data_IF_710141225322
#
_entry.id   IF_710141225322
#
_cell.length_a   1.000
_cell.length_b   1.000
_cell.length_c   1.000
_cell.angle_alpha   90.00
_cell.angle_beta   90.00
_cell.angle_gamma   90.00
#
_symmetry.space_group_name_H-M   'P 1'
#
loop_
_entity.id
_entity.type
_entity.pdbx_description
1 polymer ?
#
# COMPACT_ATOMS: atom_id res chain seq x y z
N UNK A 1 -7.16 -1.10 -20.98
CA UNK A 1 -7.58 0.62 -21.21
C UNK A 1 -7.26 1.48 -20.15
N UNK A 2 -7.17 2.14 -20.48
CA UNK A 2 -6.30 3.80 -19.44
C UNK A 2 -8.29 4.06 -18.67
N UNK A 3 -7.88 3.60 -17.08
CA UNK A 3 -9.05 4.26 -16.35
C UNK A 3 -9.15 5.50 -15.86
N UNK A 4 -7.84 5.83 -15.50
CA UNK A 4 -7.80 7.52 -14.62
C UNK A 4 -6.52 7.69 -15.13
N UNK A 5 -6.60 9.31 -15.30
CA UNK A 5 -5.36 10.21 -15.45
C UNK A 5 -5.21 11.48 -14.68
N UNK A 6 -4.64 11.67 -13.83
CA UNK A 6 -4.44 12.35 -12.96
C UNK A 6 -2.68 13.37 -13.17
N UNK A 7 -2.67 14.58 -12.70
CA UNK A 7 -1.35 15.39 -13.29
C UNK A 7 -1.26 16.17 -11.66
N UNK A 8 -0.54 15.22 -10.63
CA UNK A 8 -0.46 16.42 -9.97
C UNK A 8 1.15 17.87 -9.47
N UNK A 9 0.97 18.26 -8.76
CA UNK A 9 2.05 19.43 -8.74
C UNK A 9 3.22 18.80 -7.87
N UNK A 10 4.14 18.94 -8.72
CA UNK A 10 5.44 18.45 -8.49
C UNK A 10 6.24 19.70 -7.29
N UNK A 11 7.09 19.42 -7.17
CA UNK A 11 8.04 20.20 -6.61
C UNK A 11 8.59 21.54 -7.12
N UNK A 12 8.97 22.84 -7.21
CA UNK A 12 9.23 23.77 -7.36
C UNK A 12 10.37 24.32 -7.39
N UNK A 13 11.11 24.37 -7.92
CA UNK A 13 13.18 24.62 -7.75
C UNK A 13 12.98 26.01 -8.15
N UNK A 14 13.76 26.88 -7.98
CA UNK A 14 14.16 28.52 -8.31
C UNK A 14 15.55 28.51 -8.74
N UNK A 15 16.00 29.25 -9.77
CA UNK A 15 17.23 29.99 -9.97
C UNK A 15 16.93 31.20 -10.35
N UNK A 16 18.17 31.89 -9.98
CA UNK A 16 17.99 33.20 -10.14
C UNK A 16 19.18 33.51 -11.14
N UNK A 17 17.69 34.56 -12.11
CA UNK A 17 18.55 35.04 -13.30
C UNK A 17 19.19 36.51 -13.34
N UNK A 18 20.54 36.87 -13.16
CA UNK A 18 21.33 37.81 -12.98
C UNK A 18 21.10 38.67 -14.33
N UNK A 19 20.81 40.24 -14.03
CA UNK A 19 19.91 40.84 -14.88
C UNK A 19 21.07 42.06 -14.89
N UNK A 20 20.99 43.51 -15.57
CA UNK A 20 21.98 44.58 -15.34
C UNK A 20 21.27 45.47 -13.88
N UNK A 21 22.04 46.28 -13.66
CA UNK A 21 22.01 47.55 -12.93
C UNK A 21 21.21 46.35 -10.95
N UNK A 22 22.26 45.31 -11.54
CA UNK A 22 22.07 44.14 -10.11
C UNK A 22 21.25 44.00 -9.61
N UNK A 23 20.06 43.72 -10.59
CA UNK A 23 18.65 43.04 -10.41
C UNK A 23 18.94 42.09 -10.86
N UNK A 24 18.15 41.03 -9.76
CA UNK A 24 17.81 39.48 -10.18
C UNK A 24 16.21 39.08 -9.86
N UNK A 25 16.24 37.88 -10.85
CA UNK A 25 14.68 37.52 -10.53
C UNK A 25 14.82 35.74 -10.33
N UNK A 26 13.58 35.11 -9.55
CA UNK A 26 14.08 34.11 -10.08
C UNK A 26 13.32 33.09 -10.86
N UNK A 27 13.67 32.58 -11.94
CA UNK A 27 13.23 31.58 -12.73
C UNK A 27 12.65 30.19 -11.91
N UNK A 28 10.84 30.00 -12.13
CA UNK A 28 10.54 28.70 -11.44
C UNK A 28 11.12 27.49 -12.52
N UNK A 29 11.48 26.39 -12.04
CA UNK A 29 11.21 25.08 -12.62
C UNK A 29 10.39 24.30 -12.36
N UNK A 30 9.39 24.13 -12.55
CA UNK A 30 8.05 23.05 -11.93
C UNK A 30 7.85 21.67 -12.67
N UNK A 31 7.65 20.97 -11.32
CA UNK A 31 8.04 19.45 -12.05
C UNK A 31 6.53 18.97 -12.09
N UNK A 32 5.85 17.68 -12.26
CA UNK A 32 4.54 16.92 -12.25
C UNK A 32 4.71 15.56 -11.54
N UNK A 33 4.07 14.93 -10.72
CA UNK A 33 3.56 14.11 -10.54
C UNK A 33 2.74 13.60 -11.32
N UNK A 34 2.99 12.54 -12.49
CA UNK A 34 1.80 12.14 -13.27
C UNK A 34 1.15 10.58 -12.28
N UNK A 35 -0.15 10.04 -12.80
CA UNK A 35 -1.09 9.04 -11.98
C UNK A 35 -1.59 8.56 -13.26
N UNK A 36 -0.93 6.97 -13.22
CA UNK A 36 -2.22 6.59 -14.68
C UNK A 36 -2.44 5.52 -14.05
N UNK A 37 -3.42 5.12 -14.05
CA UNK A 37 -4.48 4.14 -13.53
C UNK A 37 -5.12 3.18 -15.06
N UNK A 38 -4.32 2.17 -14.74
CA UNK A 38 -4.40 1.01 -15.64
C UNK A 38 -5.55 -0.11 -15.36
N UNK A 39 -6.46 -0.62 -16.42
CA UNK A 39 -7.20 -1.80 -16.28
C UNK A 39 -7.06 -2.51 -17.08
N UNK A 40 -6.75 -3.90 -17.21
CA UNK A 40 -6.62 -5.08 -18.01
C UNK A 40 -8.19 -5.75 -18.06
N UNK A 41 -8.52 -5.25 -19.04
CA UNK A 41 -9.87 -6.21 -19.49
C UNK A 41 -9.91 -8.02 -19.40
N UNK A 42 -8.55 -8.47 -19.75
CA UNK A 42 -8.63 -9.93 -19.82
C UNK A 42 -8.24 -10.20 -18.35
N UNK A 43 -8.50 -9.75 -17.12
CA UNK A 43 -8.15 -9.96 -16.07
C UNK A 43 -9.26 -10.33 -15.11
N UNK A 44 -10.17 -9.68 -15.17
CA UNK A 44 -11.82 -9.70 -14.89
C UNK A 44 -12.54 -10.41 -15.26
N UNK A 45 -12.80 -11.63 -16.92
CA UNK A 45 -13.07 -12.29 -16.92
C UNK A 45 -12.47 -13.78 -16.41
N UNK A 46 -11.10 -13.79 -16.17
CA UNK A 46 -10.82 -14.46 -14.79
C UNK A 46 -11.16 -14.71 -13.47
N UNK A 47 -11.68 -13.93 -13.03
CA UNK A 47 -11.73 -13.56 -11.99
C UNK A 47 -13.20 -14.45 -11.46
N UNK A 48 -13.89 -14.09 -12.55
CA UNK A 48 -15.22 -14.33 -12.08
C UNK A 48 -15.33 -15.88 -12.47
N UNK A 49 -14.70 -16.46 -12.71
CA UNK A 49 -14.33 -17.90 -13.25
C UNK A 49 -13.73 -18.61 -11.92
N UNK A 50 -12.40 -18.14 -11.70
CA UNK A 50 -12.00 -18.37 -10.20
C UNK A 50 -13.16 -18.42 -8.51
N UNK A 51 -13.88 -17.01 -8.70
CA UNK A 51 -14.89 -17.18 -7.58
C UNK A 51 -15.84 -17.87 -7.40
N UNK A 52 -16.12 -18.65 -8.86
CA UNK A 52 -17.03 -19.27 -9.21
C UNK A 52 -16.64 -21.04 -9.03
N UNK A 53 -15.66 -21.11 -8.80
CA UNK A 53 -14.99 -22.82 -8.40
C UNK A 53 -14.83 -22.99 -7.02
N UNK A 54 -14.77 -21.84 -6.38
CA UNK A 54 -14.57 -22.18 -4.72
C UNK A 54 -15.90 -22.56 -4.36
N UNK A 55 -15.99 -23.86 -4.02
CA UNK A 55 -16.94 -25.10 -3.54
C UNK A 55 -16.75 -24.63 -1.86
N UNK A 56 -17.45 -24.72 -0.84
CA UNK A 56 -17.73 -24.53 0.21
C UNK A 56 -16.62 -25.50 1.21
N UNK A 57 -15.23 -25.44 1.61
CA UNK A 57 -14.08 -26.47 2.10
C UNK A 57 -15.03 -26.76 3.32
N UNK A 58 -15.56 -27.69 3.69
CA UNK A 58 -16.64 -28.97 4.90
C UNK A 58 -15.13 -28.85 5.83
N UNK A 59 -15.63 -28.34 7.30
CA UNK A 59 -14.42 -28.36 7.91
C UNK A 59 -14.66 -29.48 8.87
N UNK A 60 -14.00 -30.56 8.80
CA UNK A 60 -14.35 -31.65 9.99
C UNK A 60 -13.70 -31.00 11.14
N UNK A 61 -14.61 -31.38 12.15
CA UNK A 61 -14.25 -30.99 13.82
C UNK A 61 -13.43 -32.06 14.14
N UNK A 62 -12.16 -31.52 14.49
CA UNK A 62 -11.38 -32.96 14.91
C UNK A 62 -11.06 -32.11 16.78
N UNK A 63 -12.24 -33.17 17.80
CA UNK A 63 -12.47 -33.17 18.85
C UNK A 63 -10.84 -32.83 19.75
N UNK A 64 -10.43 -31.52 20.26
CA UNK A 64 -9.50 -31.66 21.00
C UNK A 64 -9.61 -32.32 22.74
N UNK A 65 -9.42 -33.87 22.95
CA UNK A 65 -9.80 -34.05 24.38
C UNK A 65 -8.11 -34.00 24.96
N UNK A 66 -8.55 -33.54 26.34
CA UNK A 66 -7.50 -33.55 27.18
C UNK A 66 -5.81 -33.36 26.94
N UNK A 67 -5.74 -32.67 27.90
CA UNK A 67 -4.86 -32.18 29.06
C UNK A 67 -5.56 -31.58 30.51
N UNK A 68 -5.40 -32.20 31.09
CA UNK A 68 -5.80 -32.05 32.52
C UNK A 68 -4.27 -30.90 33.14
N UNK A 69 -4.96 -29.73 33.71
CA UNK A 69 -4.49 -29.55 34.89
C UNK A 69 -2.93 -30.08 35.45
N UNK A 70 -1.89 -29.12 35.48
CA UNK A 70 -0.84 -28.91 36.44
C UNK A 70 -0.97 -27.37 36.26
N UNK A 71 -1.28 -26.69 37.37
CA UNK A 71 -0.83 -25.60 38.51
C UNK A 71 0.06 -26.43 39.38
N UNK A 72 0.95 -26.40 39.44
CA UNK A 72 2.26 -26.36 40.90
C UNK A 72 3.87 -25.52 40.15
N UNK A 73 3.84 -24.66 41.02
CA UNK A 73 5.04 -24.53 41.68
C UNK A 73 6.08 -23.83 40.67
N UNK A 74 6.14 -22.05 40.54
CA UNK A 74 7.72 -22.03 41.10
C UNK A 74 8.04 -20.57 40.37
N UNK A 75 7.82 -19.48 41.37
CA UNK A 75 8.79 -18.20 41.45
C UNK A 75 8.66 -16.80 40.61
N UNK A 76 8.52 -16.03 41.89
CA UNK A 76 8.43 -14.97 41.63
C UNK A 76 9.84 -14.30 41.54
N UNK A 77 9.77 -13.33 40.37
CA UNK A 77 11.10 -12.99 39.82
C UNK A 77 10.82 -11.38 39.07
N UNK A 78 10.58 -10.57 39.93
CA UNK A 78 11.46 -9.39 40.66
C UNK A 78 12.36 -8.76 39.91
N UNK A 79 12.00 -7.69 39.53
CA UNK A 79 13.20 -6.62 39.11
C UNK A 79 13.67 -6.51 37.73
N UNK A 80 13.96 -5.63 36.81
CA UNK A 80 14.64 -4.25 36.96
C UNK A 80 14.14 -3.23 36.11
#
# INVERSE_FOLDING_TARGET
>A
VISKAEVNKGTTIKKFKPRARGRSYPIKKPTCHITIVMKDISLDDKYVEIDSLKKPRWKNKHTAMAYRDMYSSGGIWDKK
#
